data_IF_439545264164
#
_entry.id   IF_439545264164
#
_cell.length_a   1.000
_cell.length_b   1.000
_cell.length_c   1.000
_cell.angle_alpha   90.00
_cell.angle_beta   90.00
_cell.angle_gamma   90.00
#
_symmetry.space_group_name_H-M   'P 1'
#
loop_
_entity.id
_entity.type
_entity.pdbx_description
1 polymer ?
#
# COMPACT_ATOMS: atom_id res chain seq x y z
N UNK A 1 -23.38 -4.35 9.81
CA UNK A 1 -22.90 -4.51 11.07
C UNK A 1 -21.37 -4.56 11.17
N UNK A 2 -20.36 -4.12 12.12
CA UNK A 2 -19.11 -4.45 11.29
C UNK A 2 -18.17 -5.55 12.11
N UNK A 3 -17.62 -6.34 10.64
CA UNK A 3 -16.66 -7.14 10.48
C UNK A 3 -16.02 -7.49 11.90
N UNK A 4 -15.93 -8.32 12.01
CA UNK A 4 -14.18 -8.74 12.82
C UNK A 4 -13.70 -8.58 12.26
N UNK A 5 -12.56 -7.54 12.48
CA UNK A 5 -10.84 -7.24 11.54
C UNK A 5 -9.94 -8.45 11.62
N UNK A 6 -9.64 -8.96 10.90
CA UNK A 6 -8.55 -10.28 11.35
C UNK A 6 -7.54 -9.06 12.39
N UNK A 7 -6.53 -9.61 12.97
CA UNK A 7 -5.39 -9.27 13.06
C UNK A 7 -3.99 -9.16 12.17
N UNK A 8 -3.45 -8.25 12.27
CA UNK A 8 -2.36 -8.04 10.94
C UNK A 8 -1.64 -9.52 10.63
N UNK A 9 -0.94 -10.40 12.16
CA UNK A 9 -0.58 -11.43 12.02
C UNK A 9 -2.00 -12.41 11.79
N UNK A 10 -2.88 -13.08 11.09
CA UNK A 10 -3.13 -14.05 11.07
C UNK A 10 -2.90 -15.12 11.40
N UNK A 11 -3.05 -15.76 11.90
CA UNK A 11 -3.32 -17.39 12.18
C UNK A 11 -4.24 -18.40 11.90
N UNK A 12 -3.93 -19.34 10.91
CA UNK A 12 -4.65 -20.52 10.10
C UNK A 12 -5.47 -21.03 11.23
N UNK A 13 -4.18 -22.01 12.31
CA UNK A 13 -4.57 -22.89 13.08
C UNK A 13 -5.51 -22.51 14.29
N UNK A 14 -5.60 -21.54 15.04
CA UNK A 14 -6.39 -20.47 15.53
C UNK A 14 -7.37 -20.42 15.23
N UNK A 15 -7.71 -20.02 13.77
CA UNK A 15 -9.10 -19.51 13.25
C UNK A 15 -9.87 -21.50 12.87
N UNK A 16 -8.94 -21.91 12.42
CA UNK A 16 -9.58 -23.36 12.45
C UNK A 16 -10.36 -23.60 13.72
N UNK A 17 -9.42 -23.59 15.06
CA UNK A 17 -9.68 -23.72 16.30
C UNK A 17 -11.16 -22.68 16.79
N UNK A 18 -11.21 -21.53 16.26
CA UNK A 18 -12.62 -21.07 16.29
C UNK A 18 -13.75 -21.43 15.86
N UNK A 19 -13.70 -21.83 14.48
CA UNK A 19 -14.61 -22.54 13.76
C UNK A 19 -15.25 -24.06 14.73
N UNK A 20 -13.91 -24.36 14.99
CA UNK A 20 -14.33 -25.77 16.32
C UNK A 20 -15.15 -25.50 17.46
N UNK A 21 -15.02 -24.47 18.25
CA UNK A 21 -15.66 -24.02 19.30
C UNK A 21 -16.93 -23.56 18.64
N UNK A 22 -17.02 -22.65 17.54
CA UNK A 22 -18.59 -22.24 17.04
C UNK A 22 -19.15 -23.61 17.00
N UNK A 23 -18.69 -24.16 16.19
CA UNK A 23 -19.35 -25.51 15.56
C UNK A 23 -19.98 -26.17 17.16
N UNK A 24 -18.97 -25.97 18.01
CA UNK A 24 -19.67 -26.76 19.61
C UNK A 24 -20.82 -25.89 19.92
N UNK A 25 -20.32 -24.60 20.09
CA UNK A 25 -21.42 -23.95 20.87
C UNK A 25 -22.79 -23.65 19.73
N UNK A 26 -23.01 -23.77 18.73
CA UNK A 26 -24.30 -23.62 17.68
C UNK A 26 -24.98 -24.61 18.24
N UNK A 27 -24.10 -26.42 18.20
CA UNK A 27 -24.89 -27.40 18.34
C UNK A 27 -25.03 -27.59 20.30
N UNK A 28 -24.56 -27.00 21.12
CA UNK A 28 -24.82 -27.01 22.38
C UNK A 28 -26.21 -25.98 22.53
N UNK A 29 -26.39 -24.89 21.49
CA UNK A 29 -27.56 -23.83 21.76
C UNK A 29 -27.11 -23.02 22.55
N UNK A 30 -25.99 -22.44 22.60
CA UNK A 30 -26.14 -21.21 22.74
C UNK A 30 -26.05 -20.13 21.77
N UNK A 31 -27.23 -19.19 22.50
CA UNK A 31 -27.79 -18.44 21.85
C UNK A 31 -26.86 -16.69 20.89
N UNK A 32 -25.73 -16.75 21.30
CA UNK A 32 -24.97 -16.18 20.78
C UNK A 32 -24.23 -16.31 19.55
N UNK A 33 -23.84 -17.97 19.79
CA UNK A 33 -23.64 -18.41 18.44
C UNK A 33 -24.45 -18.75 17.59
N UNK A 34 -25.87 -18.73 18.01
CA UNK A 34 -26.89 -18.82 17.13
C UNK A 34 -27.12 -17.39 16.24
N UNK A 35 -26.86 -16.63 16.83
CA UNK A 35 -26.88 -14.94 16.42
C UNK A 35 -26.07 -14.83 15.21
N UNK A 36 -24.64 -15.04 15.38
CA UNK A 36 -24.08 -15.31 14.95
C UNK A 36 -24.10 -16.15 13.05
N UNK A 37 -24.69 -17.32 13.34
CA UNK A 37 -24.93 -18.37 12.14
C UNK A 37 -26.19 -17.63 11.40
N UNK A 38 -27.01 -16.52 11.96
CA UNK A 38 -28.13 -16.03 11.27
C UNK A 38 -27.68 -14.65 11.03
N UNK A 39 -26.39 -14.08 11.06
CA UNK A 39 -25.93 -12.65 10.41
C UNK A 39 -25.18 -13.05 9.27
N UNK A 40 -24.27 -14.33 9.45
CA UNK A 40 -23.00 -14.44 8.67
C UNK A 40 -23.41 -15.93 7.50
N UNK A 41 -24.40 -16.81 8.07
CA UNK A 41 -24.33 -18.34 7.26
C UNK A 41 -25.77 -17.62 6.07
N UNK A 42 -25.38 -17.95 4.49
CA UNK A 42 -26.26 -17.59 3.65
C UNK A 42 -27.69 -18.43 3.94
N UNK A 43 -27.15 -19.64 4.22
CA UNK A 43 -28.53 -20.73 4.36
C UNK A 43 -27.77 -21.71 5.65
N UNK A 44 -28.51 -21.03 6.80
CA UNK A 44 -28.35 -21.61 8.00
C UNK A 44 -28.90 -23.03 8.01
N UNK A 45 -28.22 -24.25 8.14
CA UNK A 45 -29.16 -25.68 8.49
C UNK A 45 -30.40 -25.73 9.31
N UNK A 46 -31.47 -25.97 9.07
CA UNK A 46 -33.13 -25.84 9.85
C UNK A 46 -32.77 -26.99 11.47
N UNK A 47 -31.87 -27.51 11.10
CA UNK A 47 -31.50 -28.48 12.89
C UNK A 47 -29.91 -27.61 13.24
N UNK A 48 -29.26 -26.93 13.74
CA UNK A 48 -28.52 -26.74 14.11
C UNK A 48 -27.74 -27.54 14.91
N UNK A 49 -28.15 -28.75 15.59
CA UNK A 49 -27.70 -30.09 15.60
C UNK A 49 -27.10 -30.62 14.46
N UNK A 50 -27.21 -30.40 13.70
CA UNK A 50 -26.51 -30.75 12.13
C UNK A 50 -25.28 -29.99 11.50
N UNK A 51 -25.48 -28.47 12.37
CA UNK A 51 -24.02 -27.73 12.13
C UNK A 51 -22.92 -28.65 11.83
N UNK A 52 -22.44 -28.08 10.66
CA UNK A 52 -20.71 -28.63 10.27
C UNK A 52 -19.93 -27.78 10.50
N UNK A 53 -18.84 -28.28 10.48
CA UNK A 53 -17.30 -28.00 10.19
C UNK A 53 -17.21 -26.96 9.41
N UNK A 54 -17.70 -27.27 7.87
CA UNK A 54 -17.94 -26.49 6.90
C UNK A 54 -18.90 -24.93 6.75
N UNK A 55 -19.68 -25.46 7.76
CA UNK A 55 -20.89 -24.25 7.91
C UNK A 55 -19.88 -22.98 9.39
N UNK A 56 -19.28 -23.70 9.98
CA UNK A 56 -19.10 -23.04 11.03
C UNK A 56 -17.72 -22.28 10.35
N UNK A 57 -16.64 -22.95 9.28
CA UNK A 57 -15.81 -21.68 8.48
C UNK A 57 -16.14 -21.36 8.14
N UNK A 58 -17.43 -21.05 7.19
CA UNK A 58 -18.02 -20.38 6.12
C UNK A 58 -18.33 -19.44 7.00
N UNK A 59 -18.75 -18.94 8.56
CA UNK A 59 -19.28 -18.35 9.43
C UNK A 59 -18.05 -17.44 9.70
N UNK A 60 -17.01 -18.08 10.59
CA UNK A 60 -15.87 -17.33 10.49
C UNK A 60 -15.55 -16.34 9.16
N UNK A 61 -15.48 -17.07 8.13
CA UNK A 61 -14.50 -16.50 6.82
C UNK A 61 -15.46 -15.31 6.58
N UNK A 62 -17.04 -15.06 6.54
CA UNK A 62 -17.69 -14.19 6.31
C UNK A 62 -17.95 -13.02 7.60
N UNK A 63 -17.58 -13.43 9.15
CA UNK A 63 -18.01 -12.79 10.03
C UNK A 63 -16.73 -11.76 9.95
N UNK A 64 -15.02 -12.34 9.21
CA UNK A 64 -14.07 -11.56 9.04
C UNK A 64 -14.31 -11.43 7.56
N UNK A 65 -14.95 -10.98 6.60
CA UNK A 65 -15.20 -10.48 5.29
C UNK A 65 -15.24 -10.86 4.40
N UNK A 66 -14.80 -11.98 4.43
CA UNK A 66 -14.69 -13.03 3.18
C UNK A 66 -15.38 -13.80 2.87
N UNK A 67 -15.92 -13.75 0.92
CA UNK A 67 -17.16 -14.93 0.60
C UNK A 67 -17.27 -16.16 0.93
N UNK A 68 -15.96 -16.86 1.54
CA UNK A 68 -15.72 -18.20 1.88
C UNK A 68 -14.58 -18.19 2.29
N UNK A 69 -14.34 -19.61 3.23
CA UNK A 69 -13.27 -20.26 3.66
C UNK A 69 -12.35 -20.09 2.98
N UNK A 70 -12.13 -20.74 1.35
CA UNK A 70 -10.98 -20.81 1.01
C UNK A 70 -10.30 -19.37 0.47
N UNK A 71 -11.26 -18.33 0.06
CA UNK A 71 -10.64 -17.17 -0.16
C UNK A 71 -9.93 -16.37 1.46
N UNK A 72 -10.51 -16.83 2.61
CA UNK A 72 -10.33 -16.32 4.18
C UNK A 72 -8.58 -17.07 3.90
N UNK A 73 -8.27 -18.37 4.00
CA UNK A 73 -7.40 -19.18 3.81
C UNK A 73 -5.96 -18.71 3.13
N UNK A 74 -6.67 -18.30 1.91
CA UNK A 74 -6.03 -17.60 0.66
C UNK A 74 -4.96 -16.42 1.08
N UNK A 75 -5.92 -15.56 1.83
CA UNK A 75 -5.22 -14.63 2.08
C UNK A 75 -4.47 -14.50 3.52
N UNK A 76 -4.58 -15.56 4.47
CA UNK A 76 -3.93 -15.58 5.65
C UNK A 76 -2.27 -16.11 4.85
N UNK A 77 -2.60 -17.17 3.91
CA UNK A 77 -1.55 -17.38 2.86
C UNK A 77 -0.55 -16.24 2.30
N UNK A 78 -1.08 -15.68 1.85
CA UNK A 78 -0.65 -14.07 1.31
C UNK A 78 0.03 -13.55 2.58
N UNK A 79 -0.48 -12.80 3.70
CA UNK A 79 -0.20 -12.34 4.69
C UNK A 79 1.32 -12.94 5.35
N UNK A 80 1.04 -14.37 5.54
CA UNK A 80 2.04 -15.16 6.50
C UNK A 80 3.63 -15.15 5.45
N UNK A 81 3.40 -15.04 3.94
CA UNK A 81 4.25 -15.08 3.13
C UNK A 81 4.71 -13.99 3.03
N UNK A 82 4.11 -12.74 2.70
CA UNK A 82 4.65 -11.43 2.59
C UNK A 82 4.54 -10.41 4.14
N UNK A 83 4.37 -10.32 4.82
CA UNK A 83 4.48 -9.81 5.87
C UNK A 83 5.87 -9.51 6.64
N UNK A 84 6.11 -8.56 6.67
CA UNK A 84 7.63 -7.53 7.13
C UNK A 84 7.37 -6.90 8.16
N UNK A 85 8.33 -6.55 9.39
CA UNK A 85 8.33 -5.61 9.72
C UNK A 85 9.87 -5.26 10.00
N UNK A 86 10.23 -4.46 9.16
CA UNK A 86 11.59 -3.98 8.58
C UNK A 86 11.99 -2.72 10.22
N UNK A 87 11.15 -2.18 10.85
CA UNK A 87 12.02 -1.58 11.94
C UNK A 87 11.52 -2.36 13.00
N UNK A 88 11.49 -3.78 13.16
CA UNK A 88 11.37 -4.66 14.17
C UNK A 88 12.73 -4.87 14.66
N UNK A 89 13.59 -5.38 13.37
CA UNK A 89 14.20 -6.54 13.10
C UNK A 89 15.55 -5.50 13.92
N UNK A 90 16.16 -6.37 15.03
CA UNK A 90 16.88 -6.19 16.03
C UNK A 90 18.13 -5.57 15.73
N UNK A 91 18.99 -4.39 16.09
CA UNK A 91 19.94 -3.71 16.06
C UNK A 91 20.61 -4.61 17.18
N UNK A 92 21.73 -5.11 16.22
CA UNK A 92 22.29 -6.48 16.37
C UNK A 92 23.06 -6.95 15.97
N UNK A 93 23.80 -6.37 14.47
CA UNK A 93 24.56 -6.82 13.67
C UNK A 93 24.97 -7.84 13.39
N UNK A 94 24.84 -9.42 13.22
CA UNK A 94 25.93 -9.88 13.01
C UNK A 94 26.72 -10.28 11.75
N UNK A 95 26.44 -8.96 11.25
CA UNK A 95 27.72 -8.52 9.94
C UNK A 95 27.28 -7.24 9.54
N UNK A 96 28.20 -6.73 9.22
CA UNK A 96 28.79 -5.08 8.35
C UNK A 96 27.66 -5.05 7.36
N UNK A 97 27.21 -5.77 6.04
CA UNK A 97 26.65 -5.29 5.17
C UNK A 97 24.61 -5.43 5.83
N UNK A 98 24.77 -6.07 6.75
CA UNK A 98 23.50 -6.42 7.40
C UNK A 98 22.92 -5.04 8.37
N UNK A 99 23.87 -4.25 9.53
CA UNK A 99 23.95 -3.20 9.42
C UNK A 99 23.83 -2.27 8.33
N UNK A 100 24.71 -1.86 7.11
CA UNK A 100 24.56 -0.93 6.29
C UNK A 100 23.08 -1.16 5.67
N UNK A 101 22.51 -2.21 5.48
CA UNK A 101 21.12 -2.55 5.19
C UNK A 101 20.04 -1.93 5.78
N UNK A 102 19.98 -1.92 7.52
CA UNK A 102 19.18 -1.58 8.19
C UNK A 102 18.95 -0.27 8.17
N UNK A 103 20.67 0.59 8.52
CA UNK A 103 20.43 1.83 8.53
C UNK A 103 20.26 2.50 7.03
N UNK A 104 20.39 2.03 5.81
CA UNK A 104 20.62 2.82 4.61
C UNK A 104 18.83 3.33 3.94
N UNK A 105 18.24 1.96 4.46
CA UNK A 105 16.29 2.01 4.10
C UNK A 105 15.41 2.42 5.05
N UNK A 106 14.33 2.72 4.29
CA UNK A 106 13.18 3.05 4.99
C UNK A 106 12.84 2.15 5.70
N UNK A 107 12.00 2.18 6.55
CA UNK A 107 11.33 0.91 7.16
C UNK A 107 10.00 1.62 8.00
N UNK A 108 9.35 2.30 7.52
CA UNK A 108 8.36 3.27 8.24
C UNK A 108 7.76 3.48 9.31
N UNK A 109 9.08 2.90 9.97
CA UNK A 109 8.96 3.16 11.54
C UNK A 109 9.78 4.05 12.32
N UNK A 110 10.75 4.21 12.69
CA UNK A 110 11.71 5.05 13.16
C UNK A 110 12.83 5.26 11.90
N UNK A 111 12.18 6.06 11.07
CA UNK A 111 13.03 6.66 10.28
C UNK A 111 13.76 8.17 10.45
N UNK A 112 14.90 8.08 10.74
CA UNK A 112 16.00 9.03 11.57
C UNK A 112 16.77 9.35 9.99
N UNK A 113 16.90 10.99 9.88
CA UNK A 113 18.31 11.01 8.72
C UNK A 113 19.50 10.95 9.72
N UNK A 114 19.47 10.62 10.77
CA UNK A 114 20.78 10.36 11.56
C UNK A 114 21.30 8.76 11.32
N UNK A 115 20.15 7.68 10.87
CA UNK A 115 20.63 6.28 10.26
C UNK A 115 21.37 6.39 8.96
N UNK A 116 20.69 7.25 8.09
CA UNK A 116 20.96 7.30 6.65
C UNK A 116 22.41 8.06 6.50
N UNK A 117 22.91 8.80 7.37
CA UNK A 117 24.38 9.55 7.81
C UNK A 117 25.23 8.88 8.36
N UNK A 118 24.61 7.64 8.99
CA UNK A 118 25.98 6.18 9.71
C UNK A 118 26.14 5.23 8.58
N UNK A 119 25.07 5.07 7.91
CA UNK A 119 25.09 4.24 6.36
C UNK A 119 25.97 5.02 5.72
N UNK A 120 25.92 5.96 5.54
CA UNK A 120 26.63 7.17 4.67
C UNK A 120 28.41 6.58 4.94
N UNK A 121 28.29 6.74 6.37
CA UNK A 121 29.73 6.86 6.75
C UNK A 121 30.45 5.47 7.00
N UNK A 122 29.52 4.17 6.64
CA UNK A 122 30.04 3.30 6.70
C UNK A 122 30.02 2.86 5.15
N UNK A 123 29.66 3.38 4.47
CA UNK A 123 30.42 3.01 2.86
C UNK A 123 31.38 3.90 2.05
N UNK A 124 31.60 5.14 3.28
CA UNK A 124 32.90 5.64 3.19
C UNK A 124 34.02 4.94 3.78
N UNK A 125 33.56 4.58 5.06
CA UNK A 125 35.07 4.07 5.88
C UNK A 125 35.72 2.47 5.32
N UNK A 126 34.42 1.30 4.56
CA UNK A 126 34.59 -0.07 3.90
C UNK A 126 34.53 -0.17 2.70
N UNK A 127 35.46 0.37 1.82
CA UNK A 127 35.23 0.81 0.48
C UNK A 127 35.35 -0.70 -0.42
N UNK A 128 34.86 -1.92 0.36
CA UNK A 128 34.51 -2.97 -0.04
C UNK A 128 32.46 -3.17 0.05
N UNK A 129 32.43 -2.92 0.76
CA UNK A 129 31.12 -2.80 1.79
C UNK A 129 29.69 -2.80 0.44
N UNK A 130 29.84 -2.03 -0.32
CA UNK A 130 28.79 -1.85 -1.68
C UNK A 130 28.79 -2.98 -2.50
N UNK A 131 29.77 -3.49 -2.48
CA UNK A 131 30.47 -5.20 -3.41
C UNK A 131 29.99 -5.84 -3.01
N UNK A 132 29.67 -6.21 -1.06
CA UNK A 132 29.55 -7.16 -0.48
C UNK A 132 28.50 -8.05 -0.61
N UNK A 133 27.39 -7.90 -1.49
CA UNK A 133 26.05 -8.40 -2.21
C UNK A 133 25.39 -7.64 -3.33
N UNK A 134 24.75 -8.46 -3.87
CA UNK A 134 23.57 -7.65 -4.72
C UNK A 134 22.92 -6.72 -3.75
N UNK A 135 22.54 -6.97 -2.44
CA UNK A 135 21.62 -6.23 -1.54
C UNK A 135 22.41 -4.89 -1.23
N UNK A 136 23.39 -4.71 -1.10
CA UNK A 136 24.11 -3.86 -1.12
C UNK A 136 24.84 -3.25 -2.02
N UNK A 137 24.96 -3.58 -3.36
CA UNK A 137 24.98 -2.92 -4.57
C UNK A 137 23.87 -2.09 -4.78
N UNK A 138 22.82 -3.27 -4.51
CA UNK A 138 21.68 -2.36 -5.20
C UNK A 138 21.33 -0.98 -3.93
N UNK A 139 21.58 -1.19 -2.58
CA UNK A 139 20.90 -0.05 -1.58
C UNK A 139 21.83 1.22 -2.03
N UNK A 140 23.28 1.07 -2.48
CA UNK A 140 24.55 2.26 -2.50
C UNK A 140 24.45 2.43 -3.61
N UNK A 141 23.86 1.99 -4.64
CA UNK A 141 23.37 2.76 -6.20
C UNK A 141 24.74 2.62 -6.78
N UNK A 142 25.43 0.89 -6.44
CA UNK A 142 26.49 0.55 -6.80
C UNK A 142 26.56 -0.36 -8.61
N UNK A 143 26.34 0.52 -9.62
CA UNK A 143 26.06 0.07 -11.22
C UNK A 143 27.42 -1.13 -11.42
N UNK A 144 28.57 -0.84 -10.95
CA UNK A 144 29.62 -1.93 -11.32
C UNK A 144 29.35 -3.11 -10.49
N UNK A 145 29.19 -3.19 -9.31
CA UNK A 145 28.89 -4.20 -8.24
C UNK A 145 27.82 -4.63 -8.59
N UNK A 146 26.61 -4.72 -9.21
CA UNK A 146 25.52 -4.52 -9.39
C UNK A 146 25.53 -5.72 -10.36
N UNK A 147 26.16 -5.04 -11.86
CA UNK A 147 26.99 -5.53 -13.05
C UNK A 147 27.36 -6.94 -12.87
N UNK A 148 28.43 -7.05 -11.83
CA UNK A 148 29.19 -8.22 -11.73
C UNK A 148 28.55 -9.20 -11.26
N UNK A 149 27.45 -8.60 -10.23
CA UNK A 149 26.64 -9.89 -9.24
C UNK A 149 25.87 -10.35 -10.52
N UNK A 150 25.55 -9.81 -11.09
CA UNK A 150 24.47 -10.43 -11.88
C UNK A 150 24.86 -10.55 -13.05
N UNK A 151 26.18 -10.50 -13.83
CA UNK A 151 26.67 -11.23 -14.48
C UNK A 151 27.13 -12.54 -14.21
N UNK A 152 27.64 -13.14 -13.14
CA UNK A 152 27.79 -14.23 -12.33
C UNK A 152 26.83 -15.64 -12.11
N UNK A 153 25.35 -14.67 -11.59
CA UNK A 153 24.32 -15.43 -11.45
C UNK A 153 22.92 -14.03 -11.89
N UNK A 154 22.02 -14.18 -13.14
CA UNK A 154 21.18 -13.11 -13.21
C UNK A 154 19.57 -13.64 -12.11
N UNK A 155 19.60 -14.90 -11.49
CA UNK A 155 18.61 -15.05 -10.76
C UNK A 155 18.61 -14.62 -9.11
N UNK A 156 19.49 -13.73 -9.02
CA UNK A 156 19.90 -13.02 -7.86
C UNK A 156 19.25 -11.31 -7.54
N UNK A 157 18.68 -10.96 -9.50
CA UNK A 157 17.73 -10.05 -9.46
C UNK A 157 16.42 -9.98 -8.61
N UNK A 158 15.89 -11.68 -8.10
CA UNK A 158 14.53 -12.21 -7.51
C UNK A 158 15.01 -12.77 -6.09
N UNK A 159 15.98 -13.08 -5.81
CA UNK A 159 16.84 -13.29 -4.22
C UNK A 159 15.85 -12.51 -2.93
N UNK A 160 15.08 -13.30 -2.24
CA UNK A 160 14.98 -12.51 -1.00
C UNK A 160 15.57 -12.72 0.39
N UNK A 161 16.68 -11.71 0.52
CA UNK A 161 17.74 -11.92 1.21
C UNK A 161 17.77 -10.48 2.16
N UNK A 162 18.98 -10.48 2.62
CA UNK A 162 19.19 -9.48 3.55
C UNK A 162 18.70 -9.45 4.75
N UNK A 163 18.75 -8.33 5.52
CA UNK A 163 18.00 -8.53 7.21
C UNK A 163 16.62 -8.19 6.77
N UNK A 164 15.97 -7.48 5.77
CA UNK A 164 14.35 -7.37 5.68
C UNK A 164 13.84 -8.61 4.64
N UNK A 165 14.52 -9.45 4.34
CA UNK A 165 14.16 -10.52 3.46
C UNK A 165 13.70 -9.92 2.35
N UNK A 166 14.22 -8.81 1.75
CA UNK A 166 13.18 -8.22 0.52
C UNK A 166 14.84 -8.95 -1.02
N UNK A 167 13.57 -8.45 -1.99
CA UNK A 167 14.29 -8.38 -3.27
C UNK A 167 15.51 -7.31 -3.16
N UNK A 168 16.40 -7.69 -4.13
CA UNK A 168 17.41 -6.35 -4.29
C UNK A 168 16.40 -5.10 -5.02
N UNK A 169 15.38 -5.15 -5.62
CA UNK A 169 15.52 -3.97 -6.09
C UNK A 169 13.89 -3.50 -4.97
N UNK A 170 13.99 -4.06 -4.07
CA UNK A 170 13.07 -3.22 -2.70
C UNK A 170 14.66 -2.29 -2.02
N UNK A 171 15.72 -3.43 -1.62
CA UNK A 171 16.98 -2.43 -1.68
C UNK A 171 17.12 -0.76 -1.78
N UNK A 172 17.33 -1.04 -3.37
CA UNK A 172 17.24 -0.12 -4.20
C UNK A 172 16.18 0.81 -4.13
N UNK A 173 14.90 0.70 -4.22
CA UNK A 173 13.51 1.65 -3.98
C UNK A 173 13.39 2.51 -2.47
N UNK A 174 13.50 1.45 -1.23
CA UNK A 174 14.16 2.17 -0.23
C UNK A 174 14.97 2.34 0.22
N UNK A 175 16.11 2.92 -0.72
CA UNK A 175 17.26 3.25 0.19
C UNK A 175 17.40 5.11 0.35
N UNK A 176 17.23 5.66 1.32
CA UNK A 176 17.24 6.82 1.78
C UNK A 176 18.84 7.53 1.97
N UNK A 177 19.73 6.94 1.27
CA UNK A 177 21.37 7.61 1.00
C UNK A 177 21.04 8.50 0.60
N UNK A 178 21.17 9.74 0.51
CA UNK A 178 21.27 11.05 0.42
C UNK A 178 22.55 11.20 -1.41
N UNK A 179 22.01 11.06 -2.06
CA UNK A 179 22.56 10.94 -3.38
C UNK A 179 23.03 12.52 -4.02
N UNK A 180 23.70 12.94 -3.10
CA UNK A 180 24.61 14.73 -3.88
C UNK A 180 24.36 14.04 -5.60
N UNK A 181 24.49 15.29 -5.85
CA UNK A 181 24.56 16.01 -7.85
C UNK A 181 25.53 14.73 -8.07
N UNK A 182 24.18 13.99 -8.83
CA UNK A 182 24.41 13.03 -9.98
C UNK A 182 24.08 11.45 -9.77
N UNK A 183 23.79 11.32 -8.26
CA UNK A 183 23.58 10.12 -8.14
C UNK A 183 22.07 9.43 -8.06
N UNK A 184 21.46 10.34 -8.57
CA UNK A 184 20.02 9.94 -8.96
C UNK A 184 19.83 8.77 -10.16
N UNK A 185 21.24 9.04 -11.07
CA UNK A 185 21.14 8.39 -12.29
C UNK A 185 21.80 7.25 -11.72
N UNK A 186 22.49 7.14 -11.00
CA UNK A 186 23.09 5.53 -10.73
C UNK A 186 22.03 4.50 -9.66
N UNK A 187 21.18 5.06 -9.50
CA UNK A 187 19.79 4.04 -8.71
C UNK A 187 18.75 3.15 -9.73
N UNK A 188 18.56 4.56 -10.75
CA UNK A 188 18.23 4.07 -11.70
C UNK A 188 18.64 3.04 -12.83
N UNK A 189 19.96 3.51 -13.34
CA UNK A 189 20.77 2.33 -13.71
C UNK A 189 20.92 1.16 -12.99
N UNK A 190 20.94 0.85 -11.86
CA UNK A 190 21.03 -0.02 -11.46
C UNK A 190 19.54 -0.81 -11.91
N UNK A 191 18.67 0.08 -10.82
CA UNK A 191 17.09 -0.82 -11.30
C UNK A 191 17.07 -1.13 -13.03
N UNK A 192 17.33 -0.19 -13.91
CA UNK A 192 17.71 -1.04 -15.41
C UNK A 192 18.16 -2.44 -15.28
N UNK A 193 19.56 -2.31 -14.36
CA UNK A 193 20.15 -3.86 -14.52
C UNK A 193 19.58 -5.36 -13.94
N UNK A 194 18.58 -4.85 -12.74
CA UNK A 194 17.95 -5.57 -12.02
C UNK A 194 16.34 -5.92 -12.55
N UNK A 195 15.86 -5.00 -13.50
CA UNK A 195 14.62 -5.67 -14.26
C UNK A 195 15.03 -6.09 -15.23
N UNK A 196 16.54 -5.84 -16.25
CA UNK A 196 17.04 -6.85 -17.42
C UNK A 196 17.18 -8.04 -17.10
N UNK A 197 17.58 -7.94 -15.92
CA UNK A 197 18.15 -9.85 -15.12
C UNK A 197 16.64 -10.39 -14.77
N UNK A 198 15.77 -9.61 -15.04
CA UNK A 198 13.76 -10.25 -14.42
C UNK A 198 13.73 -10.32 -13.11
N UNK A 199 14.44 -8.84 -12.78
CA UNK A 199 13.83 -8.60 -11.48
C UNK A 199 11.77 -8.44 -11.23
N UNK A 200 11.13 -8.59 -10.28
CA UNK A 200 9.77 -8.10 -10.71
C UNK A 200 9.40 -6.45 -10.70
N UNK A 201 8.45 -6.08 -11.35
CA UNK A 201 8.55 -4.90 -11.25
C UNK A 201 7.60 -4.38 -10.13
N UNK A 202 6.64 -5.39 -10.09
CA UNK A 202 5.79 -5.29 -8.29
C UNK A 202 6.21 -6.08 -7.58
N UNK A 203 7.36 -6.37 -7.18
CA UNK A 203 7.91 -6.92 -5.66
C UNK A 203 7.75 -6.34 -4.86
N UNK A 204 7.53 -6.45 -3.88
CA UNK A 204 7.09 -6.12 -2.61
C UNK A 204 6.47 -6.82 -1.24
N UNK A 205 6.35 -5.56 -0.37
CA UNK A 205 5.60 -6.81 0.93
C UNK A 205 4.48 -6.23 1.70
N UNK A 206 4.28 -6.81 2.53
CA UNK A 206 2.72 -6.44 3.55
C UNK A 206 3.76 -5.62 4.84
N UNK A 207 3.65 -4.77 4.97
CA UNK A 207 4.45 -3.77 6.17
C UNK A 207 3.77 -4.22 7.23
N UNK A 208 4.03 -4.58 8.70
CA UNK A 208 2.70 -5.72 9.57
C UNK A 208 2.40 -6.45 9.23
N UNK A 209 1.80 -6.92 8.04
CA UNK A 209 0.78 -7.48 7.54
C UNK A 209 -0.87 -6.97 7.13
N UNK A 210 -0.44 -5.48 7.09
CA UNK A 210 -1.08 -4.88 6.64
C UNK A 210 -1.63 -5.22 4.87
N UNK A 211 -2.70 -4.85 5.00
CA UNK A 211 -3.54 -5.29 2.84
C UNK A 211 -3.24 -4.19 2.34
N UNK A 212 -2.06 -3.40 2.57
CA UNK A 212 -1.62 -2.44 1.74
C UNK A 212 -0.01 -2.95 1.33
N UNK A 213 0.39 -3.08 -0.14
CA UNK A 213 1.76 -3.94 -0.07
C UNK A 213 2.86 -2.37 -0.60
N UNK A 214 3.69 -2.66 0.51
CA UNK A 214 4.90 -1.78 0.28
C UNK A 214 5.42 -2.10 -0.80
N UNK A 215 5.59 -2.12 -2.30
CA UNK A 215 5.89 -2.28 -3.78
C UNK A 215 7.20 -1.21 -4.23
N UNK A 216 8.17 -1.50 -4.70
CA UNK A 216 9.55 -0.79 -5.70
C UNK A 216 8.70 0.47 -5.89
N UNK A 217 7.35 0.51 -6.36
CA UNK A 217 6.75 1.78 -7.12
C UNK A 217 6.70 3.12 -5.48
N UNK A 218 5.82 1.98 -4.36
CA UNK A 218 6.15 2.68 -3.38
C UNK A 218 7.21 3.10 -2.62
N UNK A 219 8.43 2.75 -2.53
CA UNK A 219 9.78 3.09 -2.56
C UNK A 219 10.15 4.16 -3.38
N UNK A 220 10.01 4.12 -4.97
CA UNK A 220 9.77 5.63 -5.63
C UNK A 220 9.72 6.74 -5.42
N UNK A 221 8.43 6.93 -5.13
CA UNK A 221 7.69 7.73 -4.61
C UNK A 221 7.49 8.18 -2.85
N UNK A 222 8.10 7.30 -2.03
CA UNK A 222 8.02 7.75 -0.86
C UNK A 222 9.52 8.32 0.00
N UNK A 223 10.68 7.68 -1.17
CA UNK A 223 11.74 7.78 -0.67
C UNK A 223 13.00 9.18 -0.95
N UNK A 224 12.90 10.19 0.18
CA UNK A 224 13.75 11.54 -0.16
C UNK A 224 13.34 12.51 -0.99
N UNK A 225 12.18 12.94 -1.15
CA UNK A 225 11.55 13.21 -2.44
C UNK A 225 11.14 13.06 -3.58
N UNK A 226 11.25 11.29 -3.47
CA UNK A 226 10.60 10.72 -4.50
C UNK A 226 12.12 10.65 -5.80
N UNK A 227 11.75 9.59 -6.72
CA UNK A 227 12.25 9.50 -7.91
C UNK A 227 11.52 9.39 -9.37
N UNK A 228 11.11 10.16 -9.83
CA UNK A 228 10.32 10.41 -10.82
C UNK A 228 10.92 9.80 -12.51
N UNK A 229 11.99 9.60 -11.88
CA UNK A 229 12.79 8.59 -13.13
C UNK A 229 12.95 7.41 -12.67
N UNK A 230 12.90 7.29 -11.94
CA UNK A 230 12.69 5.33 -10.62
C UNK A 230 11.46 4.84 -11.20
N UNK A 231 10.49 5.78 -10.91
CA UNK A 231 8.99 5.47 -10.75
C UNK A 231 8.70 5.22 -12.39
N UNK A 232 8.66 6.13 -13.22
CA UNK A 232 8.86 6.10 -15.23
C UNK A 232 9.23 4.61 -15.23
N UNK A 233 10.79 4.42 -15.13
CA UNK A 233 11.42 2.89 -15.34
C UNK A 233 10.63 1.89 -14.57
N UNK A 234 10.30 1.78 -13.42
CA UNK A 234 9.00 0.76 -12.86
C UNK A 234 7.94 0.46 -13.70
N UNK A 235 6.85 1.26 -13.70
CA UNK A 235 5.66 1.44 -14.97
C UNK A 235 6.07 0.93 -16.42
N UNK A 236 6.84 1.51 -16.93
CA UNK A 236 7.52 0.94 -18.57
C UNK A 236 8.13 -0.55 -18.42
N UNK A 237 8.44 -1.23 -17.33
CA UNK A 237 9.01 -2.44 -17.06
C UNK A 237 7.56 -3.33 -16.31
N UNK A 238 6.37 -2.65 -16.10
CA UNK A 238 5.05 -3.62 -16.05
C UNK A 238 4.69 -3.26 -14.23
N UNK A 239 5.08 -2.31 -13.78
CA UNK A 239 4.68 -1.95 -12.23
C UNK A 239 3.40 -1.75 -12.06
N UNK A 240 2.33 -1.75 -11.75
CA UNK A 240 1.01 -2.00 -11.23
C UNK A 240 0.77 0.15 -10.97
N UNK A 241 0.16 0.57 -11.68
CA UNK A 241 -0.02 2.07 -11.30
C UNK A 241 -0.96 1.93 -10.19
N UNK A 242 -1.99 1.25 -10.13
CA UNK A 242 -3.00 0.98 -9.35
C UNK A 242 -2.50 0.53 -7.69
N UNK A 243 -1.86 1.39 -7.45
CA UNK A 243 -0.37 0.81 -6.00
C UNK A 243 -1.19 1.43 -4.92
N UNK A 244 -1.88 1.03 -3.87
CA UNK A 244 -2.50 1.86 -3.15
C UNK A 244 -1.43 2.54 -1.91
N UNK A 245 -0.46 1.79 -2.01
CA UNK A 245 0.62 2.64 -0.99
C UNK A 245 1.72 3.91 -1.81
N UNK A 246 1.83 3.37 -3.21
CA UNK A 246 2.21 4.36 -4.06
C UNK A 246 1.12 5.71 -3.94
N UNK A 247 0.27 5.60 -4.09
CA UNK A 247 -0.92 6.59 -3.89
C UNK A 247 -0.44 7.24 -2.62
N UNK A 248 -0.98 6.81 -1.18
CA UNK A 248 -0.53 7.39 -0.58
C UNK A 248 0.78 8.46 -0.08
N UNK A 249 1.82 7.84 -0.73
CA UNK A 249 3.34 8.25 -0.76
C UNK A 249 3.14 9.66 -1.42
N UNK A 250 2.34 10.01 -2.58
CA UNK A 250 2.27 10.88 -3.34
C UNK A 250 1.57 12.21 -2.54
N UNK A 251 1.15 12.12 -1.18
CA UNK A 251 0.40 12.90 -0.24
C UNK A 251 1.49 13.89 -0.17
N UNK A 252 2.76 13.83 -0.09
CA UNK A 252 4.07 14.69 0.19
C UNK A 252 4.26 15.53 -1.08
N UNK A 253 3.61 14.98 -2.39
CA UNK A 253 3.60 16.17 -3.37
C UNK A 253 2.80 16.84 -3.48
N UNK A 254 2.02 17.56 -2.40
CA UNK A 254 0.78 18.67 -2.25
C UNK A 254 -0.18 18.48 -3.59
N UNK A 255 -0.44 19.36 -4.01
CA UNK A 255 -1.19 19.90 -5.46
C UNK A 255 -0.41 19.91 -6.62
N UNK A 256 1.12 19.37 -6.81
CA UNK A 256 1.49 18.46 -7.96
C UNK A 256 0.88 17.41 -8.96
N UNK A 257 0.56 18.01 -10.32
CA UNK A 257 0.07 16.63 -10.18
C UNK A 257 0.87 15.75 -11.19
N UNK A 258 2.31 16.04 -11.11
CA UNK A 258 2.88 15.18 -12.19
C UNK A 258 3.01 13.96 -11.76
N UNK A 259 3.07 13.48 -10.58
CA UNK A 259 3.23 12.26 -10.31
C UNK A 259 2.43 11.03 -10.46
N UNK A 260 0.59 11.77 -10.35
CA UNK A 260 -0.40 11.43 -10.41
C UNK A 260 -1.13 11.20 -12.27
N UNK A 261 -0.19 12.24 -12.98
CA UNK A 261 -0.23 12.08 -14.12
C UNK A 261 0.64 10.49 -14.99
N UNK A 262 1.29 10.51 -14.38
CA UNK A 262 2.72 9.78 -14.87
C UNK A 262 1.55 7.82 -14.62
N UNK A 263 1.43 8.10 -13.35
CA UNK A 263 0.20 6.73 -13.17
C UNK A 263 -1.30 6.44 -13.78
N UNK A 264 -1.48 7.87 -14.12
CA UNK A 264 -2.87 7.76 -15.00
C UNK A 264 -2.04 7.43 -16.76
N UNK A 265 -0.83 7.82 -17.28
CA UNK A 265 -0.65 7.58 -18.37
C UNK A 265 0.09 5.98 -18.18
N UNK A 266 0.04 4.92 -17.21
CA UNK A 266 0.29 4.10 -17.37
C UNK A 266 -0.94 2.80 -16.78
N UNK A 267 -2.00 3.55 -16.21
CA UNK A 267 -2.97 2.78 -16.19
C UNK A 267 -3.65 3.03 -14.93
N UNK A 268 -3.31 3.98 -14.38
CA UNK A 268 -4.63 4.38 -12.75
C UNK A 268 -5.60 4.06 -12.86
N UNK A 269 -7.12 3.84 -12.14
CA UNK A 269 -8.17 3.33 -12.34
C UNK A 269 -8.63 2.64 -13.23
N UNK A 270 -8.07 1.77 -13.67
CA UNK A 270 -8.41 1.06 -15.16
C UNK A 270 -7.82 -0.38 -15.30
N UNK A 271 -9.10 -1.15 -15.68
CA UNK A 271 -8.89 -2.74 -15.37
C UNK A 271 -9.52 -3.21 -14.29
N UNK A 272 -8.90 -4.46 -13.99
CA UNK A 272 -8.76 -5.11 -12.63
C UNK A 272 -7.49 -5.04 -11.15
N UNK A 273 -6.93 -4.00 -12.06
CA UNK A 273 -5.55 -4.29 -11.05
C UNK A 273 -4.27 -5.31 -11.15
N UNK A 274 -3.44 -5.50 -10.56
CA UNK A 274 -1.94 -6.18 -11.17
C UNK A 274 -2.35 -7.42 -10.16
N UNK A 275 -0.89 -7.74 -9.95
CA UNK A 275 -0.60 -8.83 -8.68
C UNK A 275 -0.99 -8.69 -7.37
N UNK A 276 -1.22 -7.37 -7.09
CA UNK A 276 -1.37 -7.17 -5.20
C UNK A 276 -2.65 -7.35 -5.25
N UNK A 277 -3.81 -7.23 -6.08
CA UNK A 277 -5.20 -7.16 -6.44
C UNK A 277 -5.20 -8.55 -6.99
N UNK A 278 -4.70 -9.15 -7.01
CA UNK A 278 -5.23 -10.63 -7.14
C UNK A 278 -4.83 -11.35 -6.27
N UNK A 279 -3.47 -11.17 -5.37
CA UNK A 279 -3.28 -11.87 -4.51
C UNK A 279 -4.24 -11.32 -3.23
N UNK A 280 -4.34 -10.11 -2.91
CA UNK A 280 -5.18 -9.55 -1.96
C UNK A 280 -6.80 -9.51 -2.07
N UNK A 281 -7.37 -9.41 -2.95
CA UNK A 281 -8.47 -9.85 -3.30
C UNK A 281 -9.18 -8.34 -3.31
N UNK A 282 -10.76 -9.33 -2.41
CA UNK A 282 -11.11 -8.45 -1.66
C UNK A 282 -10.96 -6.94 -0.29
N UNK A 283 -9.29 -7.76 0.07
CA UNK A 283 -8.81 -6.51 1.39
C UNK A 283 -8.27 -5.95 0.54
N UNK A 284 -7.67 -5.64 -0.94
CA UNK A 284 -7.15 -4.67 -1.31
C UNK A 284 -8.49 -3.64 -2.13
N UNK A 285 -7.85 -2.32 -2.17
CA UNK A 285 -9.10 -1.00 -2.88
C UNK A 285 -8.85 -1.11 -4.03
N UNK A 286 -10.14 -1.39 -5.38
CA UNK A 286 -10.30 -1.40 -6.66
C UNK A 286 -9.79 -0.33 -6.88
N UNK A 287 -9.05 -0.64 -9.08
CA UNK A 287 -8.97 0.41 -9.46
C UNK A 287 -9.26 1.78 -9.06
N UNK A 288 -10.86 1.72 -9.26
CA UNK A 288 -11.52 2.57 -9.43
C UNK A 288 -11.71 3.51 -7.59
N UNK A 289 -12.08 2.65 -7.06
CA UNK A 289 -12.00 3.22 -5.21
C UNK A 289 -10.29 4.17 -5.47
N UNK A 290 -9.06 3.91 -5.43
CA UNK A 290 -8.38 4.04 -5.80
C UNK A 290 -8.05 5.70 -6.46
N UNK A 291 -8.89 5.65 -7.22
CA UNK A 291 -9.12 7.29 -7.91
C UNK A 291 -9.93 8.12 -7.27
N UNK A 292 -11.05 7.46 -6.82
CA UNK A 292 -12.33 8.28 -6.01
C UNK A 292 -11.55 8.81 -4.78
N UNK A 293 -10.83 7.74 -3.62
CA UNK A 293 -9.91 8.13 -2.62
C UNK A 293 -8.78 9.24 -3.01
N UNK A 294 -8.07 9.40 -4.39
CA UNK A 294 -7.54 10.68 -4.70
C UNK A 294 -8.50 12.40 -4.92
N UNK A 295 -9.64 11.71 -5.48
CA UNK A 295 -10.79 12.99 -5.30
C UNK A 295 -10.81 13.15 -3.93
N UNK A 296 -11.23 12.54 -3.42
CA UNK A 296 -11.25 12.86 -1.62
C UNK A 296 -10.90 13.57 -1.23
N UNK A 297 -9.38 13.07 -1.11
CA UNK A 297 -7.92 13.37 -0.63
C UNK A 297 -7.49 15.06 -1.45
N UNK A 298 -7.69 15.18 -2.67
CA UNK A 298 -7.87 16.49 -2.83
C UNK A 298 -8.34 17.39 -2.41
N UNK A 299 -10.01 17.10 -2.29
CA UNK A 299 -11.06 17.90 -1.71
C UNK A 299 -10.60 18.00 -0.62
N UNK A 300 -10.29 17.33 0.37
CA UNK A 300 -9.65 17.15 1.67
C UNK A 300 -8.94 18.62 1.84
N UNK A 301 -8.00 18.32 0.79
CA UNK A 301 -6.49 19.02 1.50
C UNK A 301 -6.75 20.68 0.50
N UNK A 302 -7.45 20.88 -0.02
CA UNK A 302 -7.78 22.22 -1.02
C UNK A 302 -6.55 21.63 -2.21
N UNK A 303 -6.29 20.96 -2.57
CA UNK A 303 -5.19 20.31 -3.96
C UNK A 303 -6.21 20.57 -5.18
N UNK A 304 -6.64 22.16 -5.79
CA UNK A 304 -7.36 21.83 -7.17
C UNK A 304 -6.62 21.43 -8.51
N UNK A 305 -5.20 21.70 -8.40
CA UNK A 305 -4.53 21.06 -9.63
C UNK A 305 -4.78 19.75 -9.68
N UNK A 306 -4.87 18.94 -8.60
CA UNK A 306 -4.85 17.39 -8.74
C UNK A 306 -6.44 16.98 -8.67
N UNK A 307 -6.96 17.97 -8.26
CA UNK A 307 -8.57 17.52 -8.51
C UNK A 307 -8.95 17.69 -9.54
N UNK A 308 -8.56 18.92 -10.40
CA UNK A 308 -8.70 19.11 -11.98
C UNK A 308 -8.88 17.50 -12.31
N UNK A 309 -7.17 17.28 -12.58
CA UNK A 309 -6.55 15.86 -13.07
C UNK A 309 -7.14 15.18 -13.20
N UNK A 310 -8.03 14.49 -11.37
CA UNK A 310 -8.66 13.14 -11.35
C UNK A 310 -9.95 13.36 -11.85
N UNK A 311 -10.55 14.24 -11.76
CA UNK A 311 -11.68 14.96 -12.76
C UNK A 311 -11.84 14.88 -14.39
N UNK A 312 -10.79 15.39 -14.70
CA UNK A 312 -10.50 15.16 -16.44
C UNK A 312 -10.47 13.53 -16.69
N UNK A 313 -10.20 12.43 -16.03
CA UNK A 313 -10.04 11.24 -15.99
C UNK A 313 -11.63 10.51 -15.57
N UNK A 314 -12.89 11.12 -15.39
CA UNK A 314 -13.82 10.74 -15.65
C UNK A 314 -13.85 9.85 -14.13
N UNK A 315 -13.63 10.55 -12.79
CA UNK A 315 -14.01 9.67 -11.29
C UNK A 315 -15.17 9.83 -11.42
N UNK A 316 -15.95 8.89 -10.24
CA UNK A 316 -17.36 9.04 -9.92
C UNK A 316 -17.47 10.14 -8.68
N UNK A 317 -17.89 10.83 -9.32
CA UNK A 317 -17.37 12.42 -8.35
C UNK A 317 -18.53 12.25 -6.91
N UNK A 318 -19.28 10.97 -6.83
CA UNK A 318 -20.14 10.87 -5.76
C UNK A 318 -19.81 9.33 -5.03
N UNK A 319 -18.61 9.19 -5.60
CA UNK A 319 -17.15 7.70 -4.83
C UNK A 319 -17.17 8.53 -3.45
N UNK A 320 -16.99 7.28 -2.24
CA UNK A 320 -16.52 7.63 -1.20
C UNK A 320 -14.70 6.89 -1.53
N UNK A 321 -14.99 6.54 -2.33
CA UNK A 321 -13.58 5.87 -2.20
C UNK A 321 -13.77 4.33 -1.39
N UNK A 322 -12.18 4.27 -0.97
CA UNK A 322 -12.44 2.74 -0.05
C UNK A 322 -13.36 3.11 1.51
N UNK A 323 -13.85 4.34 1.42
CA UNK A 323 -14.39 4.92 3.05
C UNK A 323 -13.56 4.56 3.67
N UNK A 324 -11.81 5.68 3.65
CA UNK A 324 -11.38 6.09 4.59
C UNK A 324 -11.56 6.42 6.37
N UNK A 325 -11.53 5.80 7.14
CA UNK A 325 -11.94 6.33 8.55
C UNK A 325 -12.16 7.69 8.78
N UNK A 326 -10.93 8.21 8.12
CA UNK A 326 -10.68 9.85 8.34
C UNK A 326 -11.22 10.46 7.59
N UNK A 327 -11.96 10.24 6.15
CA UNK A 327 -12.97 11.00 5.39
C UNK A 327 -14.15 10.81 5.87
N UNK A 328 -14.93 9.48 6.85
CA UNK A 328 -15.95 9.54 7.39
C UNK A 328 -17.01 9.15 6.78
N UNK A 329 -16.60 8.64 5.22
CA UNK A 329 -18.27 8.08 3.99
C UNK A 329 -18.09 9.44 3.44
N UNK A 330 -17.22 10.35 3.66
CA UNK A 330 -17.76 11.67 3.10
C UNK A 330 -17.24 11.39 1.45
N UNK A 331 -18.10 11.97 0.84
CA UNK A 331 -17.71 12.40 -0.92
C UNK A 331 -16.77 13.48 -0.53
N UNK A 332 -15.90 13.59 -1.92
CA UNK A 332 -15.01 15.14 -2.06
C UNK A 332 -15.99 15.88 -2.00
N UNK A 333 -17.07 16.21 -2.45
CA UNK A 333 -17.57 17.68 -2.44
C UNK A 333 -17.98 18.19 -1.26
N UNK A 334 -18.59 16.76 -0.07
CA UNK A 334 -19.22 17.51 0.95
C UNK A 334 -17.64 17.48 2.05
N UNK A 335 -16.46 17.16 1.80
CA UNK A 335 -15.39 17.77 2.27
C UNK A 335 -14.56 18.87 1.98
N UNK A 336 -14.99 19.07 0.56
CA UNK A 336 -14.36 20.41 -0.19
C UNK A 336 -15.14 21.17 0.74
N UNK A 337 -16.26 21.23 1.10
CA UNK A 337 -17.16 22.54 1.75
C UNK A 337 -17.49 22.48 3.10
N UNK A 338 -17.21 20.98 3.93
CA UNK A 338 -16.48 21.05 5.26
C UNK A 338 -15.07 21.56 5.48
N UNK A 339 -14.53 21.29 4.72
CA UNK A 339 -12.97 22.09 5.03
C UNK A 339 -12.82 23.31 3.92
N UNK A 340 -13.89 23.90 3.73
CA UNK A 340 -13.62 25.38 2.99
C UNK A 340 -12.97 25.45 2.11
N UNK A 341 -12.66 24.17 1.41
CA UNK A 341 -11.54 24.28 0.02
C UNK A 341 -12.28 25.05 -0.68
N UNK A 342 -12.56 26.35 -1.10
CA UNK A 342 -13.15 26.95 -2.30
C UNK A 342 -12.43 26.59 -3.74
N UNK A 343 -10.88 26.55 -3.97
CA UNK A 343 -10.69 26.60 -4.81
C UNK A 343 -10.39 25.11 -5.61
N UNK A 344 -11.28 24.13 -4.94
CA UNK A 344 -11.42 22.40 -5.36
C UNK A 344 -12.82 22.47 -5.94
N UNK A 345 -14.00 23.57 -4.98
CA UNK A 345 -15.32 23.32 -5.23
C UNK A 345 -15.61 24.31 -6.48
N UNK A 346 -14.93 25.55 -6.58
CA UNK A 346 -15.06 26.39 -8.00
C UNK A 346 -14.54 25.76 -8.93
N UNK A 347 -13.61 24.79 -8.71
CA UNK A 347 -12.94 24.51 -10.16
C UNK A 347 -13.49 23.47 -10.46
N UNK A 348 -14.30 22.79 -9.96
CA UNK A 348 -15.47 21.47 -10.59
C UNK A 348 -16.54 22.11 -11.25
N UNK A 349 -16.81 23.17 -11.24
CA UNK A 349 -18.01 23.89 -12.03
C UNK A 349 -17.93 24.15 -13.56
N UNK A 350 -16.66 23.65 -13.95
CA UNK A 350 -16.37 24.00 -15.40
C UNK A 350 -16.88 23.25 -16.70
N UNK A 351 -17.50 22.04 -16.52
CA UNK A 351 -17.80 21.10 -17.52
C UNK A 351 -19.58 21.36 -17.59
N UNK A 352 -20.73 22.17 -17.79
CA UNK A 352 -21.92 22.29 -18.23
C UNK A 352 -22.90 23.32 -18.42
N UNK A 353 -22.31 23.84 -20.15
CA UNK A 353 -23.27 25.29 -19.68
C UNK A 353 -24.45 25.15 -19.95
N UNK A 354 -25.38 26.30 -19.53
CA UNK A 354 -26.58 26.30 -19.80
C UNK A 354 -27.43 26.97 -18.44
N UNK A 355 -27.48 28.22 -18.32
CA UNK A 355 -28.84 28.65 -17.98
C UNK A 355 -29.90 28.35 -16.68
N UNK A 356 -29.94 29.47 -15.73
CA UNK A 356 -31.26 29.38 -15.00
C UNK A 356 -30.39 30.35 -13.40
N UNK A 357 -30.94 31.36 -12.86
CA UNK A 357 -30.58 32.42 -11.90
C UNK A 357 -31.39 32.00 -10.69
N UNK A 358 -30.76 32.31 -9.66
CA UNK A 358 -31.34 32.24 -8.25
C UNK A 358 -30.86 31.76 -7.04
N UNK A 359 -30.90 32.54 -6.48
CA UNK A 359 -30.94 32.49 -4.96
C UNK A 359 -29.10 32.36 -4.38
N UNK A 360 -29.15 33.35 -3.85
CA UNK A 360 -27.80 33.31 -2.75
C UNK A 360 -28.54 32.80 -1.41
N UNK A 361 -27.82 31.89 -1.12
CA UNK A 361 -27.95 31.17 0.78
C UNK A 361 -26.97 31.27 1.09
N UNK A 362 -26.93 32.55 1.69
CA UNK A 362 -25.69 32.68 3.23
C UNK A 362 -25.40 31.52 3.84
N UNK A 363 -24.45 31.15 4.14
CA UNK A 363 -24.25 30.02 4.94
C UNK A 363 -23.62 30.34 6.40
N UNK A 364 -23.87 30.94 7.20
CA UNK A 364 -23.61 31.28 8.63
C UNK A 364 -23.82 30.38 9.49
N UNK A 365 -22.55 29.80 9.92
CA UNK A 365 -22.63 29.12 11.46
C UNK A 365 -22.44 27.39 11.16
N UNK A 366 -21.22 27.56 11.32
CA UNK A 366 -20.81 25.67 12.22
C UNK A 366 -19.63 25.93 12.52
N UNK A 367 -19.97 25.60 14.34
CA UNK A 367 -18.81 25.81 14.94
C UNK A 367 -17.90 24.44 14.54
N UNK A 368 -16.43 25.10 14.77
CA UNK A 368 -14.93 24.26 14.24
C UNK A 368 -15.39 23.17 15.96
N UNK A 369 -15.20 22.01 15.99
CA UNK A 369 -14.74 21.50 16.76
C UNK A 369 -13.84 20.45 16.08
N UNK A 370 -12.46 20.99 16.41
CA UNK A 370 -11.29 19.93 16.52
C UNK A 370 -11.19 18.94 17.76
N UNK A 371 -11.09 17.65 17.39
CA UNK A 371 -11.07 16.34 18.00
C UNK A 371 -9.23 16.92 18.74
N UNK A 372 -9.28 17.18 19.48
CA UNK A 372 -7.63 16.94 20.32
C UNK A 372 -6.66 15.32 19.95
N UNK A 373 -6.24 15.07 19.91
CA UNK A 373 -4.78 14.19 20.11
C UNK A 373 -5.59 12.56 19.91
#
# INVERSE_FOLDING_TARGET
>A
MPVSRLPNDPNLEQLKNHAKVLQCFVRAGVPEAGELVREFHPRPPGDLTEFSRADAQLVIARNCGFASWAKLRQYVEVVTRYARSPHREAVGASDLASEFLRLACLTHGDDDPQRWRQAAELLAAHSGLAAASIFTAAAAGDVSAACEWLAGDPSLARLEGGPHRWEPLLYLAYSALDEGDGAGCRHVDVARLLLDAGADPNAGYLWEGLPSPYTALTGAFGSHGGSLDLARLLLERGADANDSQALYELSGAHDDPGPLELLFAHGLGRGTGGVWHARLAAAHPTPAQLVEDELVKAAADNWPRRARLVLDHGVDVDGVGTNHPIFEGHTAYELAVLNASTDVVDGGGGGGGGGGGGAGRSCAGVPRRLPAR
#
